data_IF_924001704232
#
_entry.id   IF_924001704232
#
_cell.length_a   1.000
_cell.length_b   1.000
_cell.length_c   1.000
_cell.angle_alpha   90.00
_cell.angle_beta   90.00
_cell.angle_gamma   90.00
#
_symmetry.space_group_name_H-M   'P 1'
#
loop_
_entity.id
_entity.type
_entity.pdbx_description
1 polymer ?
#
# COMPACT_ATOMS: atom_id res chain seq x y z
N UNK A 1 -18.19 -18.61 -24.52
CA UNK A 1 -18.33 -16.94 -23.55
C UNK A 1 -17.17 -16.68 -23.75
N UNK A 2 -17.44 -15.20 -24.65
CA UNK A 2 -16.27 -14.04 -24.65
C UNK A 2 -16.12 -13.57 -23.73
N UNK A 3 -14.51 -12.86 -23.19
CA UNK A 3 -14.16 -12.53 -21.86
C UNK A 3 -15.55 -11.06 -22.25
N UNK A 4 -16.09 -10.73 -21.29
CA UNK A 4 -16.64 -9.53 -21.39
C UNK A 4 -15.68 -7.87 -21.39
N UNK A 5 -15.36 -7.51 -22.22
CA UNK A 5 -13.96 -6.34 -22.09
C UNK A 5 -14.64 -5.41 -21.31
N UNK A 6 -14.02 -5.37 -20.23
CA UNK A 6 -14.33 -3.88 -19.17
C UNK A 6 -13.84 -2.51 -20.08
N UNK A 7 -14.99 -2.21 -20.62
CA UNK A 7 -14.98 -0.73 -20.81
C UNK A 7 -14.39 -0.11 -20.01
N UNK A 8 -13.07 0.95 -20.19
CA UNK A 8 -12.77 2.13 -19.21
C UNK A 8 -13.98 2.81 -19.14
N UNK A 9 -13.80 3.39 -18.25
CA UNK A 9 -14.42 4.35 -17.66
C UNK A 9 -14.42 5.88 -18.36
N UNK A 10 -15.18 6.21 -19.26
CA UNK A 10 -14.93 7.83 -20.27
C UNK A 10 -14.29 8.66 -19.03
N UNK A 11 -14.65 8.90 -18.19
CA UNK A 11 -14.29 9.89 -17.22
C UNK A 11 -13.08 9.38 -16.47
N UNK A 12 -12.03 8.63 -16.87
CA UNK A 12 -11.00 8.05 -16.21
C UNK A 12 -10.22 8.52 -17.84
N UNK A 13 -10.37 8.14 -18.90
CA UNK A 13 -9.94 9.03 -20.65
C UNK A 13 -9.75 10.10 -20.41
N UNK A 14 -10.61 10.81 -19.64
CA UNK A 14 -10.82 12.38 -19.41
C UNK A 14 -9.81 12.58 -18.62
N UNK A 15 -9.18 12.57 -17.52
CA UNK A 15 -8.60 12.77 -16.28
C UNK A 15 -7.04 12.98 -16.88
N UNK A 16 -6.99 11.39 -17.61
CA UNK A 16 -5.69 11.39 -17.88
C UNK A 16 -5.12 12.07 -19.06
N UNK A 17 -6.04 12.62 -19.87
CA UNK A 17 -6.08 13.74 -20.79
C UNK A 17 -5.88 14.91 -20.24
N UNK A 18 -6.77 15.42 -19.32
CA UNK A 18 -6.91 16.45 -18.54
C UNK A 18 -5.37 16.42 -17.93
N UNK A 19 -4.95 15.58 -17.18
CA UNK A 19 -3.29 15.80 -16.28
C UNK A 19 -2.33 16.17 -17.08
N UNK A 20 -2.39 15.34 -18.27
CA UNK A 20 -1.25 15.55 -19.14
C UNK A 20 -1.35 16.88 -19.46
N UNK A 21 -2.20 17.52 -19.54
CA UNK A 21 -2.58 19.06 -20.25
C UNK A 21 -2.26 20.47 -19.18
N UNK A 22 -2.21 19.33 -17.95
CA UNK A 22 -2.30 20.40 -16.40
C UNK A 22 -1.19 20.06 -15.27
N UNK A 23 0.14 19.87 -16.19
CA UNK A 23 1.44 19.32 -15.44
C UNK A 23 1.83 19.96 -14.59
N UNK A 24 1.38 21.18 -14.81
CA UNK A 24 2.26 21.94 -13.46
C UNK A 24 1.13 21.46 -12.61
N UNK A 25 0.60 21.05 -11.81
CA UNK A 25 -0.82 21.02 -10.91
C UNK A 25 -0.07 19.28 -10.33
N UNK A 26 -0.78 19.33 -8.84
CA UNK A 26 0.01 18.62 -8.54
C UNK A 26 -1.59 17.06 -8.29
N UNK A 27 -0.87 15.73 -8.40
CA UNK A 27 -2.12 15.09 -8.65
C UNK A 27 -3.55 15.45 -7.92
N UNK A 28 -3.71 15.48 -6.43
CA UNK A 28 -4.72 15.68 -5.99
C UNK A 28 -5.72 16.87 -6.41
N UNK A 29 -5.02 17.83 -6.72
CA UNK A 29 -5.81 19.31 -7.02
C UNK A 29 -6.01 19.12 -8.69
N UNK A 30 -5.41 18.29 -9.58
CA UNK A 30 -5.65 18.03 -11.27
C UNK A 30 -6.97 17.29 -11.00
N UNK A 31 -6.94 15.78 -9.83
CA UNK A 31 -8.05 14.74 -10.07
C UNK A 31 -9.61 16.02 -9.54
N UNK A 32 -9.37 16.68 -8.63
CA UNK A 32 -10.22 17.79 -8.19
C UNK A 32 -10.84 18.40 -9.59
N UNK A 33 -9.87 19.24 -9.74
CA UNK A 33 -10.39 20.21 -10.88
C UNK A 33 -11.11 19.46 -12.54
N UNK A 34 -10.46 18.47 -12.64
CA UNK A 34 -10.47 17.22 -13.62
C UNK A 34 -12.12 16.87 -13.59
N UNK A 35 -12.72 16.79 -12.37
CA UNK A 35 -13.74 16.25 -11.52
C UNK A 35 -14.70 17.08 -11.81
N UNK A 36 -14.59 18.46 -11.59
CA UNK A 36 -15.45 19.58 -11.51
C UNK A 36 -15.68 19.68 -13.02
N UNK A 37 -14.67 19.90 -13.78
CA UNK A 37 -14.83 20.20 -15.69
C UNK A 37 -15.60 18.64 -15.67
N UNK A 38 -15.47 17.84 -15.86
CA UNK A 38 -16.17 16.56 -16.63
C UNK A 38 -17.64 16.69 -16.10
N UNK A 39 -17.77 17.57 -14.71
CA UNK A 39 -19.20 17.77 -14.40
C UNK A 39 -19.77 18.78 -15.66
N UNK A 40 -19.30 19.32 -16.26
CA UNK A 40 -19.72 20.43 -17.02
C UNK A 40 -19.80 20.02 -18.33
N UNK A 41 -18.97 18.76 -18.61
CA UNK A 41 -18.88 18.52 -19.78
C UNK A 41 -20.22 18.03 -20.70
N UNK A 42 -20.89 18.51 -21.79
CA UNK A 42 -22.05 17.78 -22.41
C UNK A 42 -22.02 16.56 -23.10
N UNK A 43 -22.81 15.25 -22.98
CA UNK A 43 -22.69 14.21 -23.65
C UNK A 43 -21.81 13.97 -24.90
N UNK A 44 -22.26 14.80 -25.65
CA UNK A 44 -21.16 14.72 -27.06
C UNK A 44 -19.66 15.53 -26.47
N UNK A 45 -19.66 15.79 -25.35
CA UNK A 45 -17.93 15.99 -25.43
C UNK A 45 -17.87 14.59 -24.74
N UNK A 46 -17.84 14.19 -23.90
CA UNK A 46 -18.00 13.00 -23.17
C UNK A 46 -17.99 11.59 -24.22
N UNK A 47 -19.02 12.06 -25.28
CA UNK A 47 -18.51 10.97 -26.08
C UNK A 47 -17.41 10.44 -26.61
N UNK A 48 -16.62 11.68 -27.28
CA UNK A 48 -14.90 11.65 -27.52
C UNK A 48 -13.97 10.65 -26.61
N UNK A 49 -14.33 10.89 -25.32
CA UNK A 49 -13.51 9.48 -24.13
C UNK A 49 -14.52 8.28 -23.98
N UNK A 50 -15.35 7.65 -24.60
CA UNK A 50 -16.25 6.72 -24.98
C UNK A 50 -15.59 5.70 -25.08
N UNK A 51 -14.23 5.76 -26.78
CA UNK A 51 -13.53 4.82 -27.18
C UNK A 51 -12.89 3.88 -26.26
N UNK A 52 -13.18 2.58 -26.79
CA UNK A 52 -12.36 2.04 -26.46
C UNK A 52 -10.79 1.90 -26.92
N UNK A 53 -10.08 1.59 -25.22
CA UNK A 53 -8.62 1.51 -25.56
C UNK A 53 -8.02 0.26 -25.73
N UNK A 54 -7.87 -0.50 -26.93
CA UNK A 54 -7.82 -1.36 -27.10
C UNK A 54 -6.20 -1.59 -26.40
N UNK A 55 -6.44 -1.99 -24.55
CA UNK A 55 -4.87 -2.08 -23.47
C UNK A 55 -4.48 -3.60 -24.03
N UNK A 56 -3.34 -3.16 -24.70
CA UNK A 56 -2.64 -4.79 -24.67
C UNK A 56 -2.18 -5.50 -23.19
N UNK A 57 -3.20 -6.89 -23.37
CA UNK A 57 -2.97 -7.95 -22.27
C UNK A 57 -1.37 -7.88 -21.99
N UNK A 58 -0.83 -7.43 -21.26
CA UNK A 58 0.14 -7.68 -20.30
C UNK A 58 -0.44 -7.66 -18.78
N UNK A 59 -1.10 -8.85 -18.42
CA UNK A 59 -1.29 -8.75 -16.50
C UNK A 59 -0.56 -8.05 -15.83
N UNK A 60 -0.82 -7.27 -15.38
CA UNK A 60 -0.67 -7.36 -13.42
C UNK A 60 -2.22 -6.49 -13.18
N UNK A 61 -3.24 -7.61 -12.61
CA UNK A 61 -3.96 -6.85 -11.65
C UNK A 61 -3.07 -6.26 -10.51
N UNK A 62 -3.37 -4.28 -10.19
CA UNK A 62 -2.47 -3.80 -9.51
C UNK A 62 -2.93 -4.34 -7.65
N UNK A 63 -2.11 -5.29 -7.52
CA UNK A 63 -1.26 -5.39 -5.77
C UNK A 63 -0.67 -3.84 -5.71
N UNK A 64 -1.61 -3.12 -5.70
CA UNK A 64 -0.75 -1.57 -5.39
C UNK A 64 -0.23 -1.47 -3.88
N UNK A 65 -0.04 -2.74 -3.24
CA UNK A 65 0.94 -2.28 -1.78
C UNK A 65 2.11 -3.07 -1.79
N UNK A 66 2.78 -2.94 -2.74
CA UNK A 66 4.19 -2.57 -3.01
C UNK A 66 4.80 -1.91 -1.55
N UNK A 67 4.68 -2.50 -0.56
CA UNK A 67 5.20 -1.74 0.28
C UNK A 67 6.23 -1.13 0.06
N UNK A 68 6.76 0.08 0.10
CA UNK A 68 8.60 0.95 0.07
C UNK A 68 9.03 0.05 1.38
N UNK A 69 10.04 -0.19 0.73
CA UNK A 69 11.18 -1.48 1.41
C UNK A 69 11.49 -0.69 3.04
N UNK A 70 10.79 0.57 3.18
CA UNK A 70 11.26 1.87 4.44
C UNK A 70 10.53 1.12 5.50
N UNK A 71 9.10 0.98 5.28
CA UNK A 71 8.51 0.90 6.82
C UNK A 71 8.06 -0.32 6.93
N UNK A 72 8.89 -1.02 8.45
CA UNK A 72 8.35 -1.58 9.59
C UNK A 72 7.06 -1.72 9.49
N UNK A 73 6.40 -2.92 9.31
CA UNK A 73 4.99 -2.98 9.32
C UNK A 73 4.49 -2.72 10.99
N UNK A 74 3.35 -2.27 11.17
CA UNK A 74 2.54 -2.12 12.24
C UNK A 74 2.63 -2.38 13.54
N UNK A 75 2.91 -2.40 15.18
CA UNK A 75 3.54 -3.12 15.58
C UNK A 75 2.25 -3.89 16.26
N UNK A 76 2.79 -5.35 16.08
CA UNK A 76 1.08 -6.20 16.51
C UNK A 76 1.27 -6.99 17.68
N UNK A 77 0.30 -7.53 18.42
CA UNK A 77 0.33 -8.25 19.23
C UNK A 77 0.95 -9.53 19.59
N UNK A 78 2.19 -9.47 18.79
CA UNK A 78 2.62 -11.03 19.26
C UNK A 78 4.18 -10.35 19.11
N UNK A 79 4.77 -10.95 20.25
CA UNK A 79 6.12 -10.84 20.92
C UNK A 79 7.66 -10.94 19.57
N UNK A 80 7.05 -12.36 19.01
CA UNK A 80 7.77 -12.49 18.49
C UNK A 80 8.00 -11.64 16.97
N UNK A 81 6.97 -11.72 16.58
CA UNK A 81 7.03 -10.49 15.34
C UNK A 81 7.52 -9.24 15.42
N UNK A 82 7.19 -8.67 16.96
CA UNK A 82 7.55 -7.59 17.75
C UNK A 82 9.16 -7.58 17.44
N UNK A 83 9.68 -8.49 17.80
CA UNK A 83 11.12 -8.98 17.86
C UNK A 83 12.07 -8.84 16.45
N UNK A 84 11.68 -9.91 15.49
CA UNK A 84 11.82 -9.35 14.12
C UNK A 84 11.84 -8.06 13.59
N UNK A 85 10.78 -7.46 13.88
CA UNK A 85 10.52 -5.81 13.49
C UNK A 85 12.25 -5.18 14.34
N UNK A 86 12.31 -5.76 15.44
CA UNK A 86 13.82 -4.37 15.90
C UNK A 86 15.01 -5.43 15.17
N UNK A 87 14.88 -6.71 15.69
CA UNK A 87 15.89 -7.09 14.91
C UNK A 87 16.38 -6.70 13.33
N UNK A 88 15.28 -6.84 12.26
CA UNK A 88 15.45 -6.10 10.69
C UNK A 88 16.04 -4.96 10.99
N UNK A 89 15.42 -4.02 12.07
CA UNK A 89 15.91 -2.78 12.06
C UNK A 89 17.40 -2.13 12.51
N UNK A 90 17.77 -3.17 13.51
CA UNK A 90 19.27 -3.13 13.52
C UNK A 90 19.99 -3.94 12.70
N UNK A 91 20.21 -4.71 12.18
CA UNK A 91 20.36 -4.96 11.19
C UNK A 91 20.13 -4.31 9.37
N UNK A 92 19.94 -3.23 9.39
CA UNK A 92 19.55 -2.36 8.37
C UNK A 92 20.91 -2.04 7.58
N UNK A 93 21.75 -1.78 8.39
CA UNK A 93 23.46 -1.68 7.81
C UNK A 93 23.44 -2.51 6.94
N UNK A 94 22.91 -4.36 7.29
CA UNK A 94 23.95 -5.47 6.82
C UNK A 94 23.05 -5.44 5.13
N UNK A 95 23.69 -5.40 4.20
CA UNK A 95 23.02 -6.16 2.96
C UNK A 95 22.61 -7.74 2.58
N UNK A 96 22.16 -7.92 3.69
CA UNK A 96 21.60 -9.30 4.26
C UNK A 96 20.11 -9.35 3.20
N UNK A 97 19.93 -10.47 2.44
CA UNK A 97 18.67 -10.92 2.00
C UNK A 97 17.19 -11.04 2.59
N UNK A 98 16.37 -10.60 2.60
CA UNK A 98 14.76 -10.38 3.65
C UNK A 98 14.58 -11.57 4.23
N UNK A 99 15.63 -13.02 3.58
CA UNK A 99 15.02 -14.47 4.04
C UNK A 99 15.96 -14.60 4.88
N UNK A 100 17.63 -14.47 4.96
CA UNK A 100 18.52 -14.72 5.75
C UNK A 100 18.31 -14.04 6.80
N UNK A 101 18.08 -12.59 7.15
CA UNK A 101 17.83 -11.87 8.28
C UNK A 101 16.09 -12.66 9.22
N UNK A 102 15.66 -13.08 8.03
CA UNK A 102 14.57 -14.19 8.95
C UNK A 102 14.93 -14.86 9.79
N UNK A 103 16.05 -15.87 9.26
CA UNK A 103 16.70 -16.93 9.29
C UNK A 103 17.41 -16.39 11.04
N UNK A 104 18.37 -15.48 10.89
CA UNK A 104 19.22 -15.16 12.24
C UNK A 104 18.24 -15.08 12.92
N UNK A 105 17.02 -13.82 12.70
CA UNK A 105 16.24 -13.37 13.67
C UNK A 105 15.66 -14.94 14.39
N UNK A 106 14.88 -15.90 13.64
CA UNK A 106 14.18 -16.56 14.67
C UNK A 106 15.55 -17.41 15.09
N UNK A 107 17.02 -17.84 15.11
CA UNK A 107 17.67 -18.32 15.51
C UNK A 107 18.06 -17.85 16.92
N UNK A 108 18.64 -16.06 17.03
CA UNK A 108 18.13 -15.16 18.14
C UNK A 108 17.22 -15.40 19.22
N UNK A 109 15.68 -15.17 18.85
CA UNK A 109 15.05 -15.55 18.93
C UNK A 109 14.56 -16.94 20.32
N UNK A 110 15.23 -18.29 19.79
CA UNK A 110 15.14 -19.26 20.30
C UNK A 110 16.04 -18.65 21.63
N UNK A 111 16.95 -18.44 21.54
CA UNK A 111 18.48 -18.27 22.12
C UNK A 111 17.98 -16.88 23.03
N UNK A 112 16.94 -16.53 23.16
CA UNK A 112 16.10 -15.45 23.76
C UNK A 112 16.00 -15.91 25.45
N UNK A 113 16.63 -15.33 26.37
CA UNK A 113 15.94 -15.67 26.95
C UNK A 113 14.21 -15.42 27.93
N UNK A 114 13.76 -16.14 28.76
CA UNK A 114 12.18 -15.69 28.65
C UNK A 114 11.69 -14.78 29.47
N UNK A 115 12.62 -14.15 30.43
CA UNK A 115 12.56 -12.82 30.76
C UNK A 115 12.41 -11.91 29.50
N UNK A 116 13.17 -12.23 28.83
CA UNK A 116 13.72 -11.08 27.49
C UNK A 116 12.31 -11.05 26.81
N UNK A 117 11.83 -12.71 26.36
CA UNK A 117 10.82 -12.65 25.42
C UNK A 117 9.56 -12.25 26.19
N UNK A 118 9.25 -12.13 27.21
CA UNK A 118 8.08 -11.46 28.12
C UNK A 118 8.17 -10.25 28.19
N UNK A 119 9.50 -9.40 27.79
CA UNK A 119 8.86 -7.89 27.44
C UNK A 119 8.97 -7.31 26.12
N UNK A 120 8.74 -8.41 24.96
CA UNK A 120 7.95 -8.52 23.66
C UNK A 120 6.41 -8.82 24.12
N UNK A 121 6.04 -9.35 24.96
CA UNK A 121 5.52 -9.77 25.26
C UNK A 121 4.20 -9.31 25.93
N UNK A 122 4.20 -8.48 26.82
CA UNK A 122 3.93 -7.54 27.32
C UNK A 122 3.48 -5.81 26.60
N UNK A 123 5.07 -6.00 25.94
CA UNK A 123 4.70 -4.52 25.55
C UNK A 123 3.73 -4.76 24.01
N UNK A 124 3.58 -6.24 23.20
CA UNK A 124 2.62 -6.56 22.63
C UNK A 124 0.96 -6.18 23.02
N UNK A 125 1.07 -7.10 24.19
CA UNK A 125 -0.44 -6.86 25.38
C UNK A 125 -0.59 -5.23 25.30
N UNK A 126 0.35 -4.44 25.45
CA UNK A 126 0.18 -2.81 25.97
C UNK A 126 -0.92 -2.45 24.85
N UNK A 127 -0.04 -2.96 23.77
CA UNK A 127 -0.44 -1.78 22.15
C UNK A 127 -1.46 -2.11 21.81
N UNK A 128 -2.04 -3.62 22.09
CA UNK A 128 -3.07 -4.47 21.76
C UNK A 128 -4.35 -2.83 22.58
N UNK A 129 -3.85 -3.41 23.80
CA UNK A 129 -4.96 -2.77 24.10
C UNK A 129 -5.33 -1.19 24.16
N UNK A 130 -4.09 0.06 23.80
CA UNK A 130 -4.02 1.18 23.16
C UNK A 130 -4.95 1.06 21.95
N UNK A 131 -5.07 0.10 21.51
CA UNK A 131 -5.30 0.04 19.66
C UNK A 131 -6.80 0.03 19.72
N UNK A 132 -7.25 -0.68 20.74
CA UNK A 132 -8.95 -0.89 20.97
C UNK A 132 -9.68 0.26 22.12
N UNK A 133 -8.96 1.14 22.46
CA UNK A 133 -9.31 2.24 23.50
C UNK A 133 -9.82 2.91 21.82
N UNK A 134 -8.31 3.17 21.38
CA UNK A 134 -8.52 4.55 20.36
C UNK A 134 -10.19 3.73 18.98
N UNK A 135 -10.52 2.74 18.80
CA UNK A 135 -11.47 2.19 17.98
C UNK A 135 -12.53 2.61 18.48
N UNK A 136 -12.72 2.70 19.98
CA UNK A 136 -14.18 2.52 20.63
C UNK A 136 -14.48 4.18 20.98
N UNK A 137 -13.49 5.41 20.53
CA UNK A 137 -13.79 6.79 20.50
C UNK A 137 -14.51 6.81 18.93
#
# INVERSE_FOLDING_TARGET
>A
MAPVMKLRNPFLNFLDVYRRNHSNMNMVTAAKAGAQRWRHLTDEQRSKFRRNVDMDCHGSGLDSRKRKRGNPGPITNNGYLNFIRKFRQSNRALDLKPQDVIRQAAKAWRRLGDANKTLYRLHACKQAMRRQMIKKC
#
